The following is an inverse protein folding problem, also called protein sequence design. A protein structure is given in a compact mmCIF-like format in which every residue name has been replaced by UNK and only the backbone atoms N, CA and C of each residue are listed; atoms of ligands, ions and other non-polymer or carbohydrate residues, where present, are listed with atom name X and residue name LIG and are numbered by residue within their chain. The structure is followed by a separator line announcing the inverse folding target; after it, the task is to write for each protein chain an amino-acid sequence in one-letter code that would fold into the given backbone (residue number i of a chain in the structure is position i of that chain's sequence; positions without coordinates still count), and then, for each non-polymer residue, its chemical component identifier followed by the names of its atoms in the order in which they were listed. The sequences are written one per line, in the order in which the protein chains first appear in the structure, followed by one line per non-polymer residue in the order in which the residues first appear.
data_IF_159678817996
#
_entry.id   IF_159678817996
#
_cell.length_a   1.000
_cell.length_b   1.000
_cell.length_c   1.000
_cell.angle_alpha   90.00
_cell.angle_beta   90.00
_cell.angle_gamma   90.00
#
_symmetry.space_group_name_H-M   'P 1'
#
loop_
_entity.id
_entity.type
_entity.pdbx_description
1 polymer ?
#
# COMPACT_ATOMS: atom_id res chain seq x y z
N UNK A 1 -24.69 -50.55 -9.72
CA UNK A 1 -23.84 -50.08 -8.55
C UNK A 1 -24.96 -49.37 -7.90
N UNK A 2 -24.49 -50.28 -6.60
CA UNK A 2 -25.50 -50.09 -5.85
C UNK A 2 -26.02 -48.37 -5.27
N UNK A 3 -27.15 -47.98 -5.05
CA UNK A 3 -27.66 -46.90 -4.84
C UNK A 3 -26.79 -46.33 -3.54
N UNK A 4 -26.37 -46.59 -2.35
CA UNK A 4 -25.45 -46.30 -1.57
C UNK A 4 -24.02 -45.81 -1.83
N UNK A 5 -23.51 -46.59 -3.10
CA UNK A 5 -22.33 -46.23 -3.77
C UNK A 5 -22.59 -44.97 -4.30
N UNK A 6 -23.74 -44.87 -4.65
CA UNK A 6 -23.46 -43.61 -5.73
C UNK A 6 -23.37 -42.02 -4.86
N UNK A 7 -24.55 -42.39 -3.99
CA UNK A 7 -24.58 -41.49 -3.01
C UNK A 7 -23.25 -41.05 -1.98
N UNK A 8 -22.21 -42.34 -2.20
CA UNK A 8 -21.00 -41.99 -1.03
C UNK A 8 -20.46 -40.47 -2.31
N UNK A 9 -20.12 -41.54 -3.46
CA UNK A 9 -19.46 -40.89 -4.63
C UNK A 9 -19.97 -39.31 -4.80
N UNK A 10 -21.43 -39.00 -5.04
CA UNK A 10 -21.85 -37.33 -4.51
C UNK A 10 -21.12 -37.06 -3.75
N UNK A 11 -21.37 -37.63 -2.10
CA UNK A 11 -20.76 -36.48 -0.83
C UNK A 11 -19.53 -36.40 -1.18
N UNK A 12 -18.66 -37.10 -1.61
CA UNK A 12 -17.14 -37.21 -1.97
C UNK A 12 -17.29 -35.78 -2.94
N UNK A 13 -17.88 -35.56 -3.88
CA UNK A 13 -17.78 -35.16 -4.95
C UNK A 13 -18.03 -33.40 -4.26
N UNK A 14 -18.81 -33.45 -3.56
CA UNK A 14 -19.31 -31.84 -2.57
C UNK A 14 -18.41 -31.56 -1.68
N UNK A 15 -17.60 -32.55 -1.11
CA UNK A 15 -16.57 -32.02 0.02
C UNK A 15 -15.14 -31.87 -0.74
N UNK A 16 -14.90 -32.36 -2.26
CA UNK A 16 -13.83 -32.31 -2.09
C UNK A 16 -13.92 -30.90 -3.61
N UNK A 17 -14.96 -30.38 -3.82
CA UNK A 17 -15.40 -29.90 -4.96
C UNK A 17 -15.11 -28.06 -4.52
N UNK A 18 -14.69 -27.97 -3.21
CA UNK A 18 -15.16 -26.73 -2.25
C UNK A 18 -13.89 -26.05 -2.34
N UNK A 19 -12.54 -27.18 -2.96
CA UNK A 19 -11.23 -26.41 -2.23
C UNK A 19 -10.55 -26.17 -3.85
N UNK A 20 -10.68 -24.39 -3.72
CA UNK A 20 -10.11 -23.53 -4.29
C UNK A 20 -11.03 -22.67 -4.67
N UNK A 21 -10.13 -21.84 -3.74
CA UNK A 21 -10.91 -19.84 -4.18
C UNK A 21 -9.10 -19.45 -3.87
N UNK A 22 -8.05 -18.98 -4.71
CA UNK A 22 -7.15 -18.20 -4.66
C UNK A 22 -7.54 -17.36 -4.89
N UNK A 23 -8.07 -16.06 -4.12
CA UNK A 23 -8.07 -14.83 -4.68
C UNK A 23 -6.44 -14.22 -4.49
N UNK A 24 -6.11 -13.87 -5.63
CA UNK A 24 -4.50 -13.31 -5.85
C UNK A 24 -4.53 -11.57 -5.27
N UNK A 25 -3.94 -11.16 -4.46
CA UNK A 25 -3.60 -10.10 -3.82
C UNK A 25 -3.00 -9.36 -4.04
N UNK A 26 -3.15 -8.20 -4.57
CA UNK A 26 -2.34 -7.04 -5.32
C UNK A 26 -2.05 -5.65 -3.87
N UNK A 27 -0.65 -5.58 -4.32
CA UNK A 27 -0.27 -4.48 -3.38
C UNK A 27 0.61 -3.39 -4.42
N UNK A 28 -0.12 -2.21 -4.25
CA UNK A 28 0.87 -1.00 -5.39
C UNK A 28 1.68 -1.02 -3.68
N UNK A 29 3.28 -0.68 -3.94
CA UNK A 29 3.91 -0.30 -3.34
C UNK A 29 5.29 0.29 -3.90
N UNK A 30 5.64 1.38 -2.43
CA UNK A 30 6.55 2.31 -2.89
C UNK A 30 7.60 2.98 -2.26
N UNK A 31 8.65 2.98 -2.39
CA UNK A 31 10.11 3.71 -1.73
C UNK A 31 10.84 4.90 -2.13
N UNK A 32 10.34 5.90 -1.06
CA UNK A 32 11.01 7.34 -1.93
C UNK A 32 11.55 7.82 -0.91
N UNK A 33 12.54 8.47 -1.45
CA UNK A 33 13.96 9.40 -0.84
C UNK A 33 13.19 11.11 -0.73
N UNK A 34 12.49 11.48 0.40
CA UNK A 34 11.60 12.81 0.22
C UNK A 34 13.09 14.18 1.20
N UNK A 35 13.77 13.51 1.00
CA UNK A 35 14.87 15.06 1.55
C UNK A 35 14.67 15.45 2.73
N UNK A 36 15.67 15.30 3.89
CA UNK A 36 15.23 16.18 5.26
C UNK A 36 15.06 17.50 4.80
N UNK A 37 14.28 18.27 5.66
CA UNK A 37 13.98 19.65 5.50
C UNK A 37 15.54 20.37 6.32
N UNK A 38 16.30 21.34 5.18
CA UNK A 38 17.12 21.72 5.56
C UNK A 38 17.04 23.66 5.24
N UNK A 39 17.55 24.11 5.44
CA UNK A 39 17.66 25.70 5.58
C UNK A 39 18.32 25.50 3.87
N UNK A 40 19.64 24.97 3.75
CA UNK A 40 20.00 25.37 2.65
C UNK A 40 19.53 24.93 1.13
N UNK A 41 18.25 23.84 1.16
CA UNK A 41 17.78 23.35 0.05
C UNK A 41 16.43 25.02 -0.03
N UNK A 42 15.49 25.38 1.20
CA UNK A 42 15.01 26.42 1.40
C UNK A 42 15.89 27.75 0.52
N UNK A 43 16.81 27.71 0.64
CA UNK A 43 17.45 28.73 0.37
C UNK A 43 17.90 28.80 -1.10
N UNK A 44 17.69 27.48 -1.76
CA UNK A 44 18.06 27.28 -3.27
C UNK A 44 16.60 27.23 -3.90
N UNK A 45 15.31 27.38 -3.06
CA UNK A 45 14.17 27.32 -3.61
C UNK A 45 13.67 25.86 -4.13
N UNK A 46 14.40 24.95 -3.24
CA UNK A 46 13.86 23.33 -3.22
C UNK A 46 13.40 23.20 -1.60
N UNK A 47 13.33 24.26 -0.98
CA UNK A 47 12.37 23.89 0.64
C UNK A 47 11.23 23.34 0.63
N UNK A 48 11.02 22.06 1.90
CA UNK A 48 10.56 21.19 1.85
C UNK A 48 8.81 21.54 1.98
N UNK A 49 8.57 22.90 2.70
CA UNK A 49 7.54 23.46 2.00
C UNK A 49 6.37 23.57 0.41
N UNK A 50 7.39 23.77 -0.39
CA UNK A 50 7.18 23.75 -1.91
C UNK A 50 7.15 22.46 -2.33
N UNK A 51 7.60 21.48 -1.84
CA UNK A 51 8.15 20.08 -2.25
C UNK A 51 6.81 19.39 -2.09
N UNK A 52 6.51 19.38 -0.71
CA UNK A 52 5.63 18.35 0.11
C UNK A 52 4.23 18.31 -0.86
N UNK A 53 3.53 19.39 -1.14
CA UNK A 53 2.62 19.34 -1.69
C UNK A 53 2.06 18.66 -3.03
N UNK A 54 3.45 18.73 -3.62
CA UNK A 54 3.60 17.64 -5.22
C UNK A 54 4.12 16.38 -4.54
N UNK A 55 4.70 16.32 -3.44
CA UNK A 55 5.32 15.11 -3.43
C UNK A 55 3.93 14.25 -2.93
N UNK A 56 2.93 14.63 -2.43
CA UNK A 56 1.53 14.57 -1.73
C UNK A 56 0.87 14.29 -2.94
N UNK A 57 0.97 15.06 -4.41
CA UNK A 57 0.00 14.71 -5.33
C UNK A 57 0.68 13.72 -6.15
N UNK A 58 1.91 13.50 -5.90
CA UNK A 58 2.43 12.35 -6.88
C UNK A 58 2.20 10.83 -6.36
N UNK A 59 2.16 10.97 -4.81
CA UNK A 59 2.11 10.03 -4.13
C UNK A 59 0.54 9.19 -4.10
N UNK A 60 -0.81 10.37 -4.44
CA UNK A 60 -2.13 10.00 -4.27
C UNK A 60 -2.64 9.85 -5.85
N UNK A 61 -1.19 10.33 -6.81
CA UNK A 61 -1.54 10.13 -8.17
C UNK A 61 -0.99 8.58 -8.58
N UNK A 62 -0.10 7.85 -7.98
CA UNK A 62 0.12 6.49 -8.20
C UNK A 62 -0.57 5.67 -7.23
N UNK A 63 -1.63 6.07 -6.34
CA UNK A 63 -2.57 5.48 -5.41
C UNK A 63 -1.91 4.11 -4.82
N UNK A 64 -0.86 4.25 -4.06
CA UNK A 64 0.17 3.17 -3.37
C UNK A 64 -0.58 2.80 -2.06
N UNK A 65 -0.39 1.33 -1.85
CA UNK A 65 -1.17 0.93 -0.82
C UNK A 65 -0.28 1.30 0.46
N UNK A 66 1.23 0.72 0.21
CA UNK A 66 1.98 1.36 1.02
C UNK A 66 3.20 1.84 0.71
N UNK A 67 3.80 2.62 1.33
CA UNK A 67 5.03 4.07 1.02
C UNK A 67 5.86 4.25 2.14
N UNK A 68 7.23 3.52 1.61
CA UNK A 68 8.42 3.58 2.71
C UNK A 68 8.74 5.07 2.17
N UNK A 69 9.38 5.54 3.03
CA UNK A 69 9.79 7.05 3.67
C UNK A 69 11.30 7.21 3.81
N UNK A 70 12.43 8.09 3.33
CA UNK A 70 13.66 8.24 3.56
C UNK A 70 13.71 9.48 4.16
N UNK A 71 14.97 9.69 5.21
CA UNK A 71 15.17 11.16 5.61
C UNK A 71 14.04 11.80 6.35
N UNK A 72 12.68 11.58 6.82
CA UNK A 72 11.90 12.74 6.81
C UNK A 72 12.25 12.43 8.19
N UNK A 73 12.26 14.44 8.81
CA UNK A 73 11.73 14.82 10.12
C UNK A 73 10.08 13.76 10.94
N UNK A 74 10.30 14.11 12.15
CA UNK A 74 8.60 13.53 12.58
C UNK A 74 7.78 14.75 12.28
N UNK A 75 8.20 16.35 11.88
CA UNK A 75 7.68 16.98 11.35
C UNK A 75 7.14 16.64 10.10
N UNK A 76 8.04 16.41 9.24
CA UNK A 76 7.80 16.34 7.57
C UNK A 76 6.32 14.73 7.71
N UNK A 77 6.93 14.13 8.87
CA UNK A 77 5.83 12.93 9.10
C UNK A 77 4.48 13.38 8.87
N UNK A 78 4.21 14.64 9.67
CA UNK A 78 3.09 14.81 10.50
C UNK A 78 2.61 15.19 9.04
N UNK A 79 3.33 16.57 8.08
CA UNK A 79 2.81 17.02 7.26
C UNK A 79 2.45 15.93 6.00
N UNK A 80 3.10 14.84 5.77
CA UNK A 80 2.33 13.64 4.91
C UNK A 80 1.20 12.97 5.63
N UNK A 81 1.17 12.97 6.57
CA UNK A 81 0.21 11.93 7.33
C UNK A 81 -1.10 13.19 7.21
N UNK A 82 -1.42 14.67 7.59
CA UNK A 82 -2.21 15.35 7.31
C UNK A 82 -2.57 15.36 5.70
N UNK A 83 -1.52 15.47 4.77
CA UNK A 83 -1.95 15.15 3.71
C UNK A 83 -2.98 13.75 2.78
N UNK A 84 -2.22 12.67 3.21
CA UNK A 84 -2.51 11.13 3.41
C UNK A 84 -3.80 10.55 4.76
N UNK A 85 -4.68 10.59 3.83
CA UNK A 85 -6.06 10.05 4.86
C UNK A 85 -5.70 8.73 5.52
N UNK A 86 -5.71 7.40 4.23
CA UNK A 86 -5.73 6.00 4.90
C UNK A 86 -4.50 5.40 3.99
N UNK A 87 -3.39 5.80 4.11
CA UNK A 87 -2.17 5.97 3.66
C UNK A 87 -1.12 5.10 4.39
N UNK A 88 -0.54 3.95 4.22
CA UNK A 88 0.18 3.18 5.52
C UNK A 88 1.78 3.90 5.04
N UNK A 89 2.47 4.73 6.08
CA UNK A 89 3.57 5.46 5.71
C UNK A 89 4.74 4.06 6.77
N UNK A 90 6.02 4.08 6.02
CA UNK A 90 6.35 3.29 6.90
C UNK A 90 7.98 4.73 6.56
N UNK A 91 9.00 4.49 7.97
CA UNK A 91 9.73 5.39 8.53
C UNK A 91 11.31 3.84 8.54
#
# INVERSE_FOLDING_TARGET
MKLKNLLLIAIAMIVFGSCQSYQPTSFSVASYNLRNANRSDSIQGDGWGQRCPVIAQMVQYHDFDIFGTQECFAHQLQDLKKAFRDMIILV
#
